data_IF_403901796088
#
_entry.id   IF_403901796088
#
_cell.length_a   1.000
_cell.length_b   1.000
_cell.length_c   1.000
_cell.angle_alpha   90.00
_cell.angle_beta   90.00
_cell.angle_gamma   90.00
#
_symmetry.space_group_name_H-M   'P 1'
#
loop_
_entity.id
_entity.type
_entity.pdbx_description
1 polymer ?
#
# COMPACT_ATOMS: atom_id res chain seq x y z
N UNK A 1 24.14 -74.82 -64.26
CA UNK A 1 23.45 -73.38 -64.70
C UNK A 1 23.21 -72.51 -63.70
N UNK A 2 24.58 -71.50 -63.74
CA UNK A 2 23.85 -70.47 -62.40
C UNK A 2 23.11 -69.14 -63.72
N UNK A 3 22.49 -68.37 -62.74
CA UNK A 3 21.81 -67.25 -63.34
C UNK A 3 20.90 -66.59 -61.94
N UNK A 4 21.86 -65.36 -61.22
CA UNK A 4 21.36 -64.70 -60.10
C UNK A 4 20.50 -63.49 -61.19
N UNK A 5 19.55 -63.10 -60.53
CA UNK A 5 18.54 -61.79 -61.11
C UNK A 5 18.37 -61.03 -59.86
N UNK A 6 18.70 -60.40 -59.48
CA UNK A 6 18.68 -58.66 -59.02
C UNK A 6 18.34 -58.07 -60.47
N UNK A 7 17.59 -56.52 -60.43
CA UNK A 7 17.31 -55.50 -59.57
C UNK A 7 15.72 -55.67 -59.20
N UNK A 8 15.17 -54.60 -58.87
CA UNK A 8 15.98 -52.38 -58.27
C UNK A 8 14.64 -52.19 -57.23
N UNK A 9 15.80 -51.48 -56.36
CA UNK A 9 15.12 -50.71 -55.13
C UNK A 9 14.69 -49.08 -56.22
N UNK A 10 13.06 -49.16 -55.78
CA UNK A 10 12.53 -47.68 -56.03
C UNK A 10 12.05 -47.14 -54.99
N UNK A 11 13.39 -46.30 -54.09
CA UNK A 11 12.34 -45.78 -52.76
C UNK A 11 11.55 -44.35 -53.34
N UNK A 12 11.65 -44.03 -52.33
CA UNK A 12 10.74 -42.40 -52.20
C UNK A 12 9.34 -41.52 -51.93
N UNK A 13 8.85 -42.00 -50.46
CA UNK A 13 7.93 -40.99 -49.89
C UNK A 13 8.50 -40.82 -48.59
N UNK A 14 9.28 -39.91 -48.14
CA UNK A 14 9.50 -39.33 -46.61
C UNK A 14 10.14 -37.92 -47.06
N UNK A 15 9.80 -37.26 -48.13
CA UNK A 15 10.77 -36.09 -47.96
C UNK A 15 9.82 -34.72 -47.74
N UNK A 16 8.58 -34.77 -48.06
CA UNK A 16 7.59 -33.79 -47.91
C UNK A 16 6.90 -33.47 -46.54
N UNK A 17 7.16 -34.36 -45.67
CA UNK A 17 6.48 -34.26 -43.94
C UNK A 17 7.57 -33.60 -43.65
N UNK A 18 8.94 -33.91 -43.23
CA UNK A 18 10.47 -33.31 -42.90
C UNK A 18 10.78 -32.01 -43.34
N UNK A 19 10.43 -31.76 -45.09
CA UNK A 19 10.51 -30.15 -45.13
C UNK A 19 9.07 -29.28 -44.76
N UNK A 20 7.87 -29.86 -44.27
CA UNK A 20 6.86 -29.10 -44.11
C UNK A 20 7.25 -29.24 -42.00
N UNK A 21 8.09 -29.73 -41.38
CA UNK A 21 8.64 -29.61 -39.94
C UNK A 21 9.69 -28.60 -39.79
N UNK A 22 10.57 -28.87 -40.74
CA UNK A 22 11.87 -27.44 -40.81
C UNK A 22 11.47 -25.90 -41.35
N UNK A 23 10.29 -26.29 -42.11
CA UNK A 23 9.48 -24.45 -42.35
C UNK A 23 9.07 -24.25 -41.59
N UNK A 24 7.75 -24.76 -40.42
CA UNK A 24 7.42 -24.24 -39.36
C UNK A 24 8.52 -24.63 -38.30
N UNK A 25 8.97 -24.70 -38.05
CA UNK A 25 10.42 -24.53 -36.94
C UNK A 25 11.18 -23.28 -37.71
N UNK A 26 11.61 -23.49 -38.79
CA UNK A 26 12.45 -21.96 -39.00
C UNK A 26 11.34 -20.61 -39.33
N UNK A 27 10.21 -20.86 -39.26
CA UNK A 27 9.19 -19.56 -38.93
C UNK A 27 8.83 -19.08 -37.45
N UNK A 28 8.87 -20.51 -36.89
CA UNK A 28 8.67 -20.41 -35.12
C UNK A 28 9.99 -19.68 -34.46
N UNK A 29 10.97 -19.82 -35.21
CA UNK A 29 12.19 -19.00 -34.94
C UNK A 29 12.64 -17.67 -35.10
N UNK A 30 11.91 -17.75 -36.59
CA UNK A 30 11.76 -16.09 -37.12
C UNK A 30 10.85 -14.98 -36.63
N UNK A 31 9.77 -15.82 -35.33
CA UNK A 31 8.89 -15.17 -34.92
C UNK A 31 9.19 -15.10 -33.58
N UNK A 32 10.18 -15.76 -33.03
CA UNK A 32 11.12 -15.41 -31.21
C UNK A 32 11.51 -14.42 -30.95
N UNK A 33 10.29 -13.53 -30.12
CA UNK A 33 11.00 -12.15 -30.20
C UNK A 33 12.04 -12.40 -28.72
N UNK A 34 12.64 -13.15 -28.41
CA UNK A 34 13.55 -13.29 -27.44
C UNK A 34 15.26 -13.24 -28.47
N UNK A 35 14.54 -14.31 -29.19
CA UNK A 35 16.17 -14.22 -30.84
C UNK A 35 16.13 -12.67 -31.29
N UNK A 36 14.81 -12.23 -30.88
CA UNK A 36 15.24 -10.82 -31.97
C UNK A 36 15.76 -9.79 -30.88
N UNK A 37 15.62 -9.64 -29.73
CA UNK A 37 16.29 -9.62 -28.98
C UNK A 37 17.94 -9.58 -28.62
N UNK A 38 18.17 -10.69 -28.53
CA UNK A 38 19.36 -11.29 -28.61
C UNK A 38 20.44 -10.37 -29.62
N UNK A 39 19.91 -10.55 -30.53
CA UNK A 39 20.38 -9.95 -32.02
C UNK A 39 20.14 -8.72 -32.08
N UNK A 40 19.74 -7.78 -31.35
CA UNK A 40 20.00 -6.11 -30.73
C UNK A 40 21.04 -5.95 -30.10
N UNK A 41 20.81 -6.54 -28.74
CA UNK A 41 22.08 -6.68 -27.92
C UNK A 41 23.74 -7.18 -28.70
N UNK A 42 23.83 -7.80 -29.46
CA UNK A 42 24.69 -8.31 -30.24
C UNK A 42 24.98 -6.92 -30.87
N UNK A 43 24.23 -6.68 -31.92
CA UNK A 43 24.39 -5.42 -32.71
C UNK A 43 24.92 -4.60 -31.69
N UNK A 44 24.15 -3.76 -30.95
CA UNK A 44 24.85 -2.77 -29.87
C UNK A 44 26.05 -3.23 -29.30
N UNK A 45 26.62 -4.47 -28.75
CA UNK A 45 27.55 -4.34 -28.50
C UNK A 45 29.17 -4.29 -29.53
N UNK A 46 28.71 -4.48 -31.12
CA UNK A 46 29.71 -4.42 -31.96
C UNK A 46 29.87 -3.48 -32.40
N UNK A 47 28.57 -1.92 -32.23
CA UNK A 47 28.66 -0.77 -32.81
C UNK A 47 29.80 -0.46 -31.58
N UNK A 48 29.49 -0.39 -30.04
CA UNK A 48 30.27 -0.38 -29.06
C UNK A 48 31.68 -0.66 -29.30
N UNK A 49 31.52 -2.01 -30.07
CA UNK A 49 33.19 -2.55 -29.97
C UNK A 49 33.81 -1.39 -30.77
N UNK A 50 33.54 -1.12 -32.27
CA UNK A 50 33.60 -0.03 -32.94
C UNK A 50 34.11 1.14 -32.65
N UNK A 51 33.08 1.93 -31.76
CA UNK A 51 33.78 2.84 -31.28
C UNK A 51 34.68 2.62 -30.29
N UNK A 52 35.06 1.80 -29.69
CA UNK A 52 35.79 1.61 -28.72
C UNK A 52 37.21 1.40 -29.41
N UNK A 53 37.29 0.98 -30.45
CA UNK A 53 38.60 0.25 -31.36
C UNK A 53 38.87 1.82 -32.17
N UNK A 54 37.97 2.84 -32.16
CA UNK A 54 38.24 3.66 -32.74
C UNK A 54 39.14 5.19 -31.74
N UNK A 55 38.65 5.06 -30.41
CA UNK A 55 39.20 5.45 -29.31
C UNK A 55 41.00 4.88 -29.17
N UNK A 56 40.46 3.47 -29.10
CA UNK A 56 42.15 3.12 -29.05
C UNK A 56 43.21 3.54 -29.79
N UNK A 57 42.82 3.39 -31.31
CA UNK A 57 43.37 3.49 -32.23
C UNK A 57 43.97 5.44 -32.39
N UNK A 58 43.52 6.18 -31.75
CA UNK A 58 42.84 7.47 -31.68
C UNK A 58 44.35 7.86 -30.75
N UNK A 59 43.79 7.04 -29.72
CA UNK A 59 45.30 7.24 -28.82
C UNK A 59 46.15 6.50 -28.81
N UNK A 60 46.82 5.75 -29.89
CA UNK A 60 47.69 5.06 -30.84
C UNK A 60 48.01 3.79 -30.29
N UNK A 61 47.37 3.11 -29.23
CA UNK A 61 47.42 1.91 -28.93
C UNK A 61 47.77 1.07 -29.20
N UNK A 62 47.33 1.14 -30.26
CA UNK A 62 46.93 0.14 -31.77
C UNK A 62 47.63 1.06 -33.26
N UNK A 63 48.23 -0.31 -33.74
CA UNK A 63 48.79 -0.01 -35.16
C UNK A 63 47.76 0.19 -35.94
N UNK A 64 47.82 1.20 -36.98
CA UNK A 64 47.09 1.29 -38.66
C UNK A 64 46.68 0.48 -38.90
N UNK A 65 47.02 -1.03 -39.13
CA UNK A 65 47.16 -1.98 -39.84
C UNK A 65 45.51 -3.20 -38.87
N UNK A 66 46.46 -2.91 -37.61
CA UNK A 66 45.58 -3.86 -36.73
C UNK A 66 44.28 -3.37 -36.70
N UNK A 67 44.01 -1.93 -36.85
CA UNK A 67 42.59 -1.14 -36.18
C UNK A 67 41.97 -1.57 -37.62
N UNK A 68 42.10 -1.50 -38.84
CA UNK A 68 41.46 -1.86 -40.38
C UNK A 68 41.29 -3.27 -40.12
N UNK A 69 41.87 -4.20 -39.73
CA UNK A 69 41.78 -5.74 -39.72
C UNK A 69 40.24 -5.56 -39.33
N UNK A 70 40.50 -5.27 -37.65
CA UNK A 70 39.52 -5.38 -36.63
C UNK A 70 38.48 -4.70 -36.73
N UNK A 71 38.42 -3.73 -37.51
CA UNK A 71 37.08 -2.49 -37.85
C UNK A 71 36.39 -3.38 -38.89
N UNK A 72 37.37 -4.07 -40.01
CA UNK A 72 36.71 -4.93 -40.95
C UNK A 72 35.99 -5.74 -40.26
N UNK A 73 36.34 -6.64 -39.66
CA UNK A 73 35.52 -7.90 -39.21
C UNK A 73 34.58 -7.53 -38.21
N UNK A 74 34.73 -6.48 -37.51
CA UNK A 74 33.09 -5.91 -36.69
C UNK A 74 32.35 -4.96 -37.30
N UNK A 75 32.89 -4.63 -38.61
CA UNK A 75 31.65 -3.77 -39.15
C UNK A 75 31.08 -5.47 -40.08
N UNK A 76 31.81 -5.99 -41.08
CA UNK A 76 31.12 -7.45 -41.58
C UNK A 76 30.15 -8.40 -40.84
N UNK A 77 30.73 -8.23 -39.31
CA UNK A 77 29.45 -8.66 -38.68
C UNK A 77 28.48 -8.23 -38.18
N UNK A 78 28.48 -6.69 -37.98
CA UNK A 78 27.66 -5.98 -37.66
C UNK A 78 26.24 -5.77 -38.82
N UNK A 79 26.92 -5.66 -39.99
CA UNK A 79 25.86 -5.70 -41.12
C UNK A 79 24.73 -7.15 -41.24
N UNK A 80 25.51 -8.11 -41.23
CA UNK A 80 25.11 -9.75 -41.22
C UNK A 80 23.92 -9.42 -39.75
N UNK A 81 24.06 -9.15 -38.52
CA UNK A 81 23.09 -8.94 -37.23
C UNK A 81 22.00 -8.16 -37.78
N UNK A 82 22.44 -7.03 -38.40
CA UNK A 82 21.72 -6.27 -38.91
C UNK A 82 20.67 -6.50 -40.21
N UNK A 83 21.25 -7.24 -40.95
CA UNK A 83 20.41 -7.60 -41.62
C UNK A 83 19.41 -8.69 -41.31
N UNK A 84 19.96 -9.78 -40.01
CA UNK A 84 19.07 -10.93 -39.70
C UNK A 84 17.75 -10.11 -38.96
N UNK A 85 18.31 -9.19 -37.90
CA UNK A 85 16.88 -7.90 -37.29
C UNK A 85 16.08 -7.42 -38.49
N UNK A 86 16.89 -7.31 -39.44
CA UNK A 86 15.72 -6.78 -40.63
C UNK A 86 14.98 -7.64 -41.02
N UNK A 87 14.87 -8.85 -41.18
CA UNK A 87 14.68 -10.13 -41.57
C UNK A 87 12.98 -10.63 -40.86
N UNK A 88 13.72 -10.88 -39.25
CA UNK A 88 13.07 -11.27 -38.49
C UNK A 88 12.06 -9.70 -38.07
N UNK A 89 11.96 -8.70 -38.01
CA UNK A 89 10.98 -7.37 -38.01
C UNK A 89 10.17 -7.27 -39.61
N UNK A 90 10.15 -8.06 -40.63
CA UNK A 90 9.65 -7.83 -41.81
C UNK A 90 8.96 -9.50 -41.64
N UNK A 91 9.43 -10.53 -41.47
CA UNK A 91 8.74 -11.71 -40.89
C UNK A 91 7.23 -11.53 -39.37
N UNK A 92 7.70 -10.54 -38.87
CA UNK A 92 6.37 -10.04 -38.00
C UNK A 92 6.11 -9.33 -38.24
N UNK A 93 6.00 -8.19 -39.05
CA UNK A 93 5.31 -7.62 -39.78
C UNK A 93 4.31 -8.61 -40.67
N UNK A 94 4.66 -9.58 -41.43
CA UNK A 94 3.56 -10.49 -42.09
C UNK A 94 2.75 -11.20 -41.58
N UNK A 95 3.41 -11.80 -40.42
CA UNK A 95 2.82 -12.62 -39.19
C UNK A 95 1.19 -11.80 -38.34
N UNK A 96 1.50 -10.77 -38.83
CA UNK A 96 -0.18 -9.91 -38.34
C UNK A 96 -0.66 -10.05 -39.16
N UNK A 97 -2.22 -10.67 -38.49
CA UNK A 97 -3.34 -10.60 -39.36
C UNK A 97 -3.85 -9.63 -40.06
N UNK A 98 -4.45 -9.15 -41.43
CA UNK A 98 -5.16 -8.67 -41.41
C UNK A 98 -6.11 -7.92 -40.40
N UNK A 99 -6.28 -7.14 -39.68
CA UNK A 99 -7.74 -6.70 -38.80
C UNK A 99 -8.78 -6.11 -39.50
N UNK A 100 -9.81 -7.16 -39.58
CA UNK A 100 -11.10 -6.58 -40.34
C UNK A 100 -11.59 -5.13 -39.42
N UNK A 101 -11.68 -4.18 -40.37
CA UNK A 101 -11.90 -2.88 -40.09
C UNK A 101 -13.07 -2.78 -39.45
N UNK A 102 -14.28 -4.04 -39.74
CA UNK A 102 -15.71 -4.30 -39.31
C UNK A 102 -15.58 -4.67 -37.97
N UNK A 103 -14.48 -5.84 -37.19
CA UNK A 103 -14.18 -5.93 -35.87
C UNK A 103 -14.05 -4.76 -34.98
N UNK A 104 -13.27 -3.97 -35.49
CA UNK A 104 -12.22 -3.02 -34.94
C UNK A 104 -13.56 -2.12 -34.94
N UNK A 105 -14.58 -1.89 -35.87
CA UNK A 105 -15.67 -0.83 -35.62
C UNK A 105 -16.89 -1.47 -34.00
N UNK A 106 -16.79 -2.65 -34.84
CA UNK A 106 -17.75 -3.29 -33.14
C UNK A 106 -16.79 -3.09 -32.29
N UNK A 107 -15.62 -3.32 -31.70
CA UNK A 107 -15.13 -3.33 -30.67
C UNK A 107 -15.47 -2.07 -29.80
N UNK A 108 -15.00 -0.84 -30.76
CA UNK A 108 -15.28 0.43 -30.25
C UNK A 108 -16.39 0.93 -30.39
N UNK A 109 -17.82 0.57 -31.11
CA UNK A 109 -19.16 0.19 -30.90
C UNK A 109 -19.33 0.20 -29.23
N UNK A 110 -18.90 -1.64 -29.29
CA UNK A 110 -19.09 -1.69 -28.23
C UNK A 110 -18.89 -1.50 -26.85
N UNK A 111 -17.28 -0.85 -26.59
CA UNK A 111 -16.87 -0.05 -25.64
C UNK A 111 -17.85 1.23 -25.24
N UNK A 112 -18.16 2.15 -26.31
CA UNK A 112 -18.68 3.28 -26.17
C UNK A 112 -20.15 3.10 -25.87
N UNK A 113 -20.47 2.02 -26.46
CA UNK A 113 -21.96 1.18 -25.66
C UNK A 113 -22.18 1.39 -24.44
N UNK A 114 -20.93 0.35 -23.85
CA UNK A 114 -20.85 0.02 -22.83
C UNK A 114 -20.56 1.61 -21.90
N UNK A 115 -20.13 1.64 -22.23
CA UNK A 115 -19.30 3.67 -21.23
C UNK A 115 -20.11 4.39 -21.50
N UNK A 116 -21.34 4.48 -22.07
CA UNK A 116 -22.74 5.46 -22.35
C UNK A 116 -23.59 4.42 -21.49
N UNK A 117 -23.60 3.11 -21.35
CA UNK A 117 -24.83 2.85 -20.70
C UNK A 117 -24.02 2.67 -19.00
N UNK A 118 -22.97 2.95 -18.62
CA UNK A 118 -22.18 2.65 -17.42
C UNK A 118 -22.62 4.66 -16.72
N UNK A 119 -22.35 5.49 -18.01
CA UNK A 119 -22.57 7.01 -17.67
C UNK A 119 -23.97 7.66 -17.11
N UNK A 120 -25.17 6.05 -18.36
CA UNK A 120 -26.35 6.40 -18.10
C UNK A 120 -27.26 5.85 -16.67
N UNK A 121 -26.36 4.68 -16.41
CA UNK A 121 -26.83 4.08 -14.92
C UNK A 121 -26.32 4.83 -13.83
N UNK A 122 -25.16 5.40 -14.24
CA UNK A 122 -24.66 6.41 -12.97
C UNK A 122 -25.52 7.63 -13.25
N UNK A 123 -25.76 8.11 -14.01
CA UNK A 123 -27.09 9.17 -14.24
C UNK A 123 -28.06 9.25 -13.59
N UNK A 124 -28.72 8.34 -13.50
CA UNK A 124 -29.95 7.62 -12.65
C UNK A 124 -30.17 7.09 -11.68
N UNK A 125 -28.75 6.58 -11.07
CA UNK A 125 -28.68 6.78 -9.84
C UNK A 125 -28.50 7.96 -8.68
N UNK A 126 -28.07 8.79 -9.27
CA UNK A 126 -28.29 10.26 -9.05
C UNK A 126 -29.75 10.79 -9.34
N UNK A 127 -30.49 10.53 -8.04
CA UNK A 127 -32.01 10.99 -8.01
C UNK A 127 -31.73 12.20 -7.05
N UNK A 128 -31.96 13.49 -6.78
CA UNK A 128 -32.11 14.80 -6.04
C UNK A 128 -31.42 14.62 -4.67
N UNK A 129 -30.02 14.94 -4.79
CA UNK A 129 -29.37 15.33 -3.25
C UNK A 129 -29.79 16.52 -2.90
N UNK A 130 -29.87 16.25 -0.74
CA UNK A 130 -30.03 17.37 -0.25
C UNK A 130 -28.76 17.98 -0.07
N UNK A 131 -28.83 19.37 -0.14
CA UNK A 131 -27.21 20.21 0.20
C UNK A 131 -27.02 19.90 1.83
N UNK A 132 -25.64 19.24 1.44
CA UNK A 132 -24.61 19.21 2.80
C UNK A 132 -23.47 18.26 2.90
N UNK A 133 -23.47 17.07 1.76
CA UNK A 133 -22.66 16.57 1.95
C UNK A 133 -21.48 16.15 0.79
N UNK A 134 -19.75 16.78 1.60
CA UNK A 134 -18.41 17.14 1.05
C UNK A 134 -18.41 16.16 -0.06
N UNK A 135 -17.35 16.85 -1.04
CA UNK A 135 -16.92 16.57 -2.15
C UNK A 135 -15.83 15.43 -2.48
N UNK A 136 -16.17 14.24 -1.70
CA UNK A 136 -14.69 13.25 -1.93
C UNK A 136 -15.14 12.01 -2.73
N UNK A 137 -14.76 11.77 -3.86
CA UNK A 137 -15.49 10.15 -4.28
C UNK A 137 -14.54 9.11 -3.43
N UNK A 138 -15.07 8.69 -2.89
CA UNK A 138 -14.41 7.30 -2.38
C UNK A 138 -14.44 6.05 -3.23
N UNK A 139 -13.15 5.77 -3.74
CA UNK A 139 -12.69 4.35 -4.17
C UNK A 139 -13.48 3.22 -2.71
N UNK A 140 -14.21 2.76 -2.44
CA UNK A 140 -14.27 1.89 -1.13
C UNK A 140 -13.06 1.12 -1.12
N UNK A 141 -11.87 1.22 -0.59
CA UNK A 141 -10.69 0.29 -0.13
C UNK A 141 -11.53 0.03 1.33
N UNK A 142 -11.12 -1.30 1.52
CA UNK A 142 -11.85 -2.21 2.62
C UNK A 142 -10.89 -1.27 3.98
N UNK A 143 -11.34 -0.12 4.92
CA UNK A 143 -10.97 0.22 5.85
C UNK A 143 -10.15 -1.27 6.70
N UNK A 144 -9.12 -0.71 7.11
CA UNK A 144 -8.86 -1.36 8.49
C UNK A 144 -9.78 -1.29 9.80
N UNK A 145 -10.24 -2.47 11.00
CA UNK A 145 -11.03 -1.94 12.21
C UNK A 145 -10.46 -0.76 13.02
N UNK A 146 -9.04 -0.68 12.81
CA UNK A 146 -8.28 0.91 13.60
C UNK A 146 -8.80 1.81 12.66
N UNK A 147 -8.93 1.91 11.63
CA UNK A 147 -9.38 3.21 10.46
C UNK A 147 -10.87 3.13 11.16
N UNK A 148 -11.60 1.77 10.81
CA UNK A 148 -12.93 2.14 11.04
C UNK A 148 -13.32 3.05 12.91
N UNK A 149 -12.37 2.62 13.60
CA UNK A 149 -12.53 3.07 15.20
C UNK A 149 -12.13 4.88 14.95
N UNK A 150 -11.54 4.85 14.25
CA UNK A 150 -11.12 6.49 14.31
C UNK A 150 -12.07 7.30 13.40
N UNK A 151 -12.73 6.75 12.61
CA UNK A 151 -13.62 7.44 12.06
C UNK A 151 -15.11 7.40 13.15
N UNK A 152 -15.07 6.16 13.94
CA UNK A 152 -16.54 6.55 14.51
C UNK A 152 -16.05 7.49 15.67
N UNK A 153 -15.17 7.73 16.35
CA UNK A 153 -14.45 8.50 17.09
C UNK A 153 -15.21 10.33 16.87
N UNK A 154 -14.82 10.18 15.66
CA UNK A 154 -15.38 11.89 14.99
C UNK A 154 -16.95 12.40 15.27
N UNK A 155 -17.83 11.14 15.49
CA UNK A 155 -19.00 11.02 15.77
C UNK A 155 -19.12 11.31 17.26
N UNK A 156 -18.43 11.08 18.24
CA UNK A 156 -18.49 11.01 19.93
C UNK A 156 -19.43 11.90 19.98
N UNK A 157 -19.06 13.69 19.67
CA UNK A 157 -20.03 15.05 20.38
C UNK A 157 -21.19 15.25 19.18
N UNK A 158 -21.31 14.46 18.34
CA UNK A 158 -22.52 14.74 17.22
C UNK A 158 -23.68 13.86 17.34
N UNK A 159 -23.04 12.31 17.67
CA UNK A 159 -23.89 10.90 17.73
C UNK A 159 -23.88 10.21 18.62
N UNK A 160 -23.01 10.38 19.74
CA UNK A 160 -22.70 9.53 20.59
C UNK A 160 -23.03 8.08 20.77
N UNK A 161 -24.31 7.84 20.50
CA UNK A 161 -25.16 6.67 20.43
C UNK A 161 -24.46 6.00 19.39
N UNK A 162 -24.70 6.72 17.80
CA UNK A 162 -24.20 5.37 16.81
C UNK A 162 -22.44 5.57 16.89
N UNK A 163 -21.71 6.55 17.37
CA UNK A 163 -20.28 6.57 17.94
C UNK A 163 -20.23 4.91 18.67
N UNK A 164 -21.08 4.95 19.56
CA UNK A 164 -20.81 4.02 20.80
C UNK A 164 -20.93 2.74 19.96
N UNK A 165 -22.23 2.39 19.46
CA UNK A 165 -22.64 1.48 18.48
C UNK A 165 -21.48 0.91 17.38
N UNK A 166 -21.03 2.11 16.72
CA UNK A 166 -19.72 1.90 16.19
C UNK A 166 -18.42 1.04 16.47
N UNK A 167 -17.91 1.46 17.69
CA UNK A 167 -17.00 1.26 18.34
C UNK A 167 -16.65 -0.32 19.15
N UNK A 168 -17.66 -0.59 19.52
CA UNK A 168 -18.52 -1.48 19.76
C UNK A 168 -18.54 -2.77 18.65
N UNK A 169 -18.79 -2.31 17.66
CA UNK A 169 -19.18 -3.21 16.34
C UNK A 169 -17.39 -3.50 16.06
N UNK A 170 -16.51 -2.59 16.47
CA UNK A 170 -15.06 -3.03 16.01
C UNK A 170 -14.43 -3.85 17.11
N UNK A 171 -15.06 -3.91 18.07
CA UNK A 171 -14.30 -4.60 19.80
C UNK A 171 -15.13 -5.79 19.54
N UNK A 172 -16.48 -5.68 19.05
CA UNK A 172 -16.67 -7.55 18.52
C UNK A 172 -16.18 -8.51 17.78
N UNK A 173 -15.19 -7.69 16.79
CA UNK A 173 -14.37 -8.33 15.85
C UNK A 173 -12.76 -8.51 15.85
N UNK A 174 -12.67 -7.47 17.20
CA UNK A 174 -11.08 -7.11 17.01
C UNK A 174 -10.90 -6.41 18.86
N UNK A 175 -11.22 -7.53 19.57
CA UNK A 175 -11.53 -7.34 21.01
C UNK A 175 -10.29 -6.10 21.61
N UNK A 176 -9.40 -6.53 21.33
CA UNK A 176 -8.17 -5.53 21.52
C UNK A 176 -7.77 -4.48 20.62
N UNK A 177 -8.60 -4.32 20.10
CA UNK A 177 -8.33 -3.09 19.02
C UNK A 177 -8.28 -1.82 19.86
N UNK A 178 -6.48 -1.38 19.70
CA UNK A 178 -6.23 -0.64 20.82
C UNK A 178 -6.74 1.12 20.33
N UNK A 179 -7.26 1.20 19.35
CA UNK A 179 -7.78 2.39 18.76
C UNK A 179 -9.66 2.14 19.34
N UNK A 180 -10.18 1.37 19.34
CA UNK A 180 -11.49 1.38 19.54
C UNK A 180 -12.01 1.27 21.15
N UNK A 181 -10.48 0.44 21.66
CA UNK A 181 -11.05 0.55 23.13
C UNK A 181 -10.40 2.27 23.83
N UNK A 182 -9.47 2.91 23.46
CA UNK A 182 -9.07 4.23 23.32
C UNK A 182 -10.31 4.99 23.32
N UNK A 183 -11.06 5.32 22.23
CA UNK A 183 -12.15 6.04 21.88
C UNK A 183 -13.58 5.58 22.58
N UNK A 184 -13.92 4.44 22.96
CA UNK A 184 -14.81 4.05 23.66
C UNK A 184 -14.55 4.50 25.19
N UNK A 185 -13.18 4.25 25.72
CA UNK A 185 -12.96 4.44 27.10
C UNK A 185 -12.86 6.12 26.96
N UNK A 186 -12.77 7.08 26.33
CA UNK A 186 -12.95 8.34 26.56
C UNK A 186 -14.37 8.68 26.40
N UNK A 187 -15.15 7.90 25.69
CA UNK A 187 -16.76 8.00 25.33
C UNK A 187 -17.32 8.08 26.86
N UNK A 188 -16.81 6.99 27.31
CA UNK A 188 -17.67 6.26 28.38
C UNK A 188 -17.23 7.59 30.01
N UNK A 189 -15.91 8.15 29.88
CA UNK A 189 -15.25 9.20 30.74
C UNK A 189 -15.92 10.34 30.42
N UNK A 190 -16.57 10.71 29.59
CA UNK A 190 -17.38 12.00 29.34
C UNK A 190 -18.41 11.70 29.37
N UNK A 191 -19.46 10.20 29.75
CA UNK A 191 -20.93 9.85 29.86
C UNK A 191 -20.85 9.71 31.23
N UNK A 192 -20.04 9.36 32.24
CA UNK A 192 -19.72 9.56 33.82
C UNK A 192 -20.22 10.31 34.03
N UNK A 193 -19.60 11.48 33.81
CA UNK A 193 -19.45 13.21 33.98
C UNK A 193 -21.39 13.69 34.42
N UNK A 194 -22.10 12.81 33.56
CA UNK A 194 -23.61 12.47 33.84
C UNK A 194 -24.55 12.09 34.08
N UNK A 195 -23.47 10.45 34.39
CA UNK A 195 -24.16 9.78 35.45
C UNK A 195 -24.20 10.02 37.50
N UNK A 196 -25.32 9.73 37.90
CA UNK A 196 -25.29 9.95 39.34
C UNK A 196 -24.34 8.59 39.77
N UNK A 197 -24.45 8.50 41.05
CA UNK A 197 -24.17 7.01 41.46
C UNK A 197 -24.89 5.85 41.88
N UNK A 198 -24.76 4.89 41.56
CA UNK A 198 -23.04 3.94 41.42
C UNK A 198 -23.11 4.05 40.04
N UNK A 199 -23.79 4.48 39.23
CA UNK A 199 -22.98 4.15 37.84
C UNK A 199 -22.32 5.06 37.22
N UNK A 200 -21.85 6.22 37.77
CA UNK A 200 -20.71 6.65 37.56
C UNK A 200 -19.38 6.35 37.46
N UNK A 201 -19.30 5.91 39.38
CA UNK A 201 -18.16 5.03 39.55
C UNK A 201 -17.93 3.68 38.33
N UNK A 202 -19.15 2.93 38.14
CA UNK A 202 -18.81 1.79 36.99
C UNK A 202 -18.47 2.13 35.73
N UNK A 203 -18.87 3.01 35.24
CA UNK A 203 -18.42 3.74 34.14
C UNK A 203 -17.01 4.26 34.11
N UNK A 204 -16.50 4.98 35.20
CA UNK A 204 -15.52 5.62 35.77
C UNK A 204 -14.26 4.23 35.68
N UNK A 205 -14.55 3.38 36.14
CA UNK A 205 -13.78 2.32 36.45
C UNK A 205 -13.43 1.03 35.10
N UNK A 206 -14.40 0.98 34.08
CA UNK A 206 -15.02 0.57 32.91
C UNK A 206 -14.15 1.60 32.00
N UNK A 207 -13.96 3.02 32.26
CA UNK A 207 -13.13 3.65 30.95
C UNK A 207 -12.03 3.50 31.46
N UNK A 208 -11.06 3.23 32.86
CA UNK A 208 -9.97 3.03 32.99
C UNK A 208 -9.19 1.63 32.63
N UNK A 209 -10.12 0.69 32.62
CA UNK A 209 -9.69 -0.98 31.99
C UNK A 209 -9.36 -0.99 30.71
N UNK A 210 -10.39 -0.32 30.47
CA UNK A 210 -10.41 -0.27 28.82
C UNK A 210 -9.37 0.65 27.98
N UNK A 211 -8.91 2.00 28.78
CA UNK A 211 -7.68 2.45 28.53
C UNK A 211 -6.14 1.66 28.75
N UNK A 212 -6.08 0.52 30.00
CA UNK A 212 -4.94 -0.09 30.17
C UNK A 212 -4.84 -1.71 29.28
N UNK A 213 -5.87 -2.03 28.82
CA UNK A 213 -6.20 -2.99 27.78
C UNK A 213 -5.37 -2.02 26.47
N UNK A 214 -6.24 -1.30 26.20
CA UNK A 214 -5.58 -0.16 24.85
C UNK A 214 -4.00 0.17 25.17
N UNK A 215 -3.35 0.48 25.98
CA UNK A 215 -1.85 0.63 26.50
C UNK A 215 -0.99 -0.80 26.33
N UNK A 216 -1.93 -2.20 26.98
CA UNK A 216 -1.30 -3.19 26.71
C UNK A 216 -0.82 -3.85 25.08
N UNK A 217 -2.51 -3.81 24.82
CA UNK A 217 -2.48 -4.12 23.34
C UNK A 217 -2.00 -3.47 22.13
N UNK A 218 -1.58 -1.81 22.24
CA UNK A 218 -0.51 -1.33 21.84
C UNK A 218 0.57 -0.42 22.59
N UNK A 219 1.32 -0.48 23.23
CA UNK A 219 2.03 0.41 23.80
C UNK A 219 3.03 1.98 22.97
N UNK A 220 2.66 1.84 22.01
CA UNK A 220 2.79 3.02 21.41
C UNK A 220 1.64 3.62 20.81
N UNK A 221 0.62 3.64 21.19
CA UNK A 221 -0.32 4.19 20.58
C UNK A 221 -0.38 5.42 21.63
N UNK A 222 0.09 6.49 21.69
CA UNK A 222 0.37 7.55 21.98
C UNK A 222 -1.25 8.35 22.66
N UNK A 223 -2.42 8.05 21.84
CA UNK A 223 -3.85 8.94 22.57
C UNK A 223 -4.29 8.22 23.86
N UNK A 224 -4.05 6.47 23.50
CA UNK A 224 -3.92 5.65 25.26
C UNK A 224 -3.42 5.75 26.04
N UNK A 225 -1.78 5.97 25.51
CA UNK A 225 -1.53 7.11 26.63
C UNK A 225 -1.66 8.30 27.49
N UNK A 226 -2.46 9.15 26.85
CA UNK A 226 -2.66 10.98 26.55
C UNK A 226 -3.61 10.23 27.74
N UNK A 227 -4.74 10.11 27.32
CA UNK A 227 -6.26 9.20 28.01
C UNK A 227 -5.83 8.58 28.77
N UNK A 228 -5.05 7.66 29.11
CA UNK A 228 -4.90 7.13 30.79
C UNK A 228 -4.47 8.01 31.40
N UNK A 229 -3.72 8.99 31.18
CA UNK A 229 -3.59 10.22 32.34
C UNK A 229 -4.41 11.27 32.14
N UNK A 230 -5.42 11.59 31.35
CA UNK A 230 -6.36 12.49 31.55
C UNK A 230 -8.10 12.18 32.46
N UNK A 231 -8.25 10.87 31.84
CA UNK A 231 -9.30 10.03 33.07
C UNK A 231 -8.56 9.49 34.23
N UNK A 232 -7.70 8.95 34.81
CA UNK A 232 -7.35 9.35 35.73
C UNK A 232 -7.23 10.35 36.58
N UNK A 233 -6.78 11.45 36.28
CA UNK A 233 -6.65 12.95 36.78
C UNK A 233 -8.39 12.98 36.58
N UNK A 234 -9.20 13.05 35.79
CA UNK A 234 -10.70 13.41 35.89
C UNK A 234 -11.93 12.44 36.86
N UNK A 235 -11.05 11.32 36.84
CA UNK A 235 -11.48 10.50 38.18
C UNK A 235 -11.16 10.46 39.93
N UNK A 236 -10.08 11.64 39.92
CA UNK A 236 -9.70 12.08 41.03
C UNK A 236 -8.27 11.29 41.68
N UNK A 237 -7.75 10.53 40.65
CA UNK A 237 -6.47 9.73 40.96
C UNK A 237 -5.34 10.69 40.31
N UNK A 238 -5.23 11.56 40.97
CA UNK A 238 -4.10 12.53 40.85
C UNK A 238 -2.60 11.63 40.78
N UNK A 239 -2.51 10.78 42.03
CA UNK A 239 -0.95 10.16 41.90
C UNK A 239 -0.61 9.46 40.62
N UNK A 240 -1.90 8.56 40.50
CA UNK A 240 -2.09 7.70 38.89
C UNK A 240 -1.67 8.44 38.18
N UNK A 241 -2.47 9.83 37.87
CA UNK A 241 -2.49 10.59 36.55
C UNK A 241 -0.87 11.19 36.17
N UNK A 242 -0.42 11.53 37.50
CA UNK A 242 1.50 11.93 37.17
C UNK A 242 2.00 10.73 36.67
N UNK A 243 1.70 9.80 37.52
CA UNK A 243 2.70 8.70 37.34
C UNK A 243 1.91 8.23 35.57
N UNK A 244 1.18 8.57 34.95
CA UNK A 244 0.76 7.61 33.41
C UNK A 244 1.32 9.42 32.93
N UNK A 245 1.52 10.47 33.10
CA UNK A 245 1.84 11.76 32.41
C UNK A 245 3.59 11.59 32.39
N UNK A 246 3.92 10.84 33.18
CA UNK A 246 5.45 10.77 33.12
C UNK A 246 5.89 9.60 31.73
N UNK A 247 4.91 8.42 32.09
CA UNK A 247 5.09 7.10 31.16
C UNK A 247 4.86 7.86 29.60
N UNK A 248 3.83 8.71 29.92
CA UNK A 248 3.44 8.93 27.82
C UNK A 248 4.39 9.48 28.00
N UNK A 249 5.40 11.05 28.68
CA UNK A 249 6.20 11.96 28.22
C UNK A 249 7.38 10.55 27.68
N UNK A 250 8.28 9.63 28.44
CA UNK A 250 8.70 8.48 28.48
C UNK A 250 9.01 7.63 27.05
N UNK A 251 7.58 8.05 26.48
CA UNK A 251 7.18 6.90 25.31
C UNK A 251 7.42 7.22 24.05
N UNK A 252 7.73 8.75 23.59
CA UNK A 252 8.10 9.55 22.45
C UNK A 252 6.88 9.99 21.79
N UNK A 253 6.04 10.75 22.72
CA UNK A 253 4.57 10.94 22.33
C UNK A 253 4.35 11.79 20.98
N UNK A 254 3.17 11.56 20.48
CA UNK A 254 2.73 11.91 18.92
C UNK A 254 2.46 13.25 19.39
N UNK A 255 2.91 14.67 18.33
CA UNK A 255 2.41 15.73 18.31
C UNK A 255 1.05 16.07 18.33
N UNK A 256 0.12 15.15 18.18
CA UNK A 256 -1.36 15.62 18.52
C UNK A 256 -1.69 14.87 19.57
N UNK A 257 -1.66 14.03 20.21
CA UNK A 257 -1.16 13.22 21.66
C UNK A 257 -0.71 14.49 22.10
N UNK A 258 0.37 15.03 22.35
CA UNK A 258 0.85 15.72 23.38
C UNK A 258 -0.02 17.14 23.38
N UNK A 259 -0.67 17.83 22.21
CA UNK A 259 -1.56 18.96 21.72
C UNK A 259 -2.58 18.31 23.03
N UNK A 260 -3.20 17.32 22.59
CA UNK A 260 -4.34 16.89 23.83
C UNK A 260 -4.28 17.19 25.80
N UNK A 261 -2.97 16.67 26.10
CA UNK A 261 -2.31 17.43 27.14
C UNK A 261 -2.24 18.50 27.71
N UNK A 262 -1.65 19.03 26.40
CA UNK A 262 -0.98 20.71 26.32
C UNK A 262 -2.62 21.41 26.83
N UNK A 263 -3.34 21.35 25.45
CA UNK A 263 -4.88 22.30 25.93
C UNK A 263 -5.74 22.16 26.88
N UNK A 264 -5.08 20.78 27.73
CA UNK A 264 -6.12 20.61 29.13
C UNK A 264 -5.59 21.10 30.01
N UNK A 265 -4.07 21.65 30.26
CA UNK A 265 -3.14 22.02 31.06
C UNK A 265 -3.22 20.66 32.01
N UNK A 266 -2.52 20.09 31.34
CA UNK A 266 -3.10 18.69 32.66
C UNK A 266 -2.14 18.73 33.77
N UNK A 267 -0.50 19.12 33.14
CA UNK A 267 0.50 18.88 34.53
C UNK A 267 0.67 19.69 35.36
N UNK A 268 -0.21 21.13 34.78
CA UNK A 268 -0.09 22.16 36.20
C UNK A 268 -1.78 21.89 36.99
N UNK A 269 -2.68 21.29 36.21
CA UNK A 269 -3.62 20.76 37.16
C UNK A 269 -3.50 19.39 38.11
N UNK A 270 -2.57 18.54 37.54
CA UNK A 270 -2.17 17.63 38.21
C UNK A 270 -1.21 17.67 40.10
N UNK A 271 -0.70 18.83 39.54
CA UNK A 271 0.24 19.68 40.87
C UNK A 271 -0.83 20.61 41.53
N UNK A 272 -1.60 21.11 41.21
CA UNK A 272 -2.46 21.96 42.17
C UNK A 272 -3.61 21.08 42.74
N UNK A 273 -3.75 19.95 41.70
CA UNK A 273 -4.69 19.34 43.09
C UNK A 273 -3.69 18.29 43.93
N UNK A 274 -2.54 17.68 43.21
CA UNK A 274 -1.93 17.16 44.54
C UNK A 274 -1.76 17.82 46.22
N UNK A 275 -1.42 19.25 45.43
CA UNK A 275 -0.82 20.09 46.83
C UNK A 275 -1.88 20.57 47.46
N UNK A 276 -3.24 20.60 47.03
CA UNK A 276 -4.68 20.84 47.53
C UNK A 276 -4.67 19.72 48.51
N UNK A 277 -4.58 18.39 47.98
CA UNK A 277 -4.98 16.82 48.90
C UNK A 277 -4.09 16.99 50.01
N UNK A 278 -2.73 17.53 49.78
CA UNK A 278 -1.68 17.29 51.10
C UNK A 278 -2.20 18.43 52.29
N UNK A 279 -2.64 19.51 51.64
CA UNK A 279 -3.16 20.60 52.53
C UNK A 279 -4.58 20.16 53.25
N UNK A 280 -5.48 19.25 52.61
CA UNK A 280 -6.57 18.69 53.72
C UNK A 280 -5.94 17.64 54.37
N UNK A 281 -5.01 16.82 54.46
CA UNK A 281 -4.73 15.44 55.10
C UNK A 281 -3.66 15.61 56.59
N UNK A 282 -3.16 17.79 56.53
CA UNK A 282 -3.10 18.38 58.02
C UNK A 282 -4.13 18.41 59.00
N UNK A 283 -3.91 17.79 59.84
CA UNK A 283 -5.40 18.27 60.87
C UNK A 283 -4.62 19.42 61.82
N UNK A 284 -5.40 20.57 61.76
CA UNK A 284 -5.03 21.88 62.63
C UNK A 284 -5.13 21.29 63.91
N UNK A 285 -4.13 20.58 64.73
CA UNK A 285 -4.03 20.76 66.09
C UNK A 285 -4.01 21.85 66.57
N UNK A 286 -4.95 22.07 66.75
CA UNK A 286 -5.19 23.85 67.66
C UNK A 286 -5.41 23.20 69.38
N UNK A 287 -4.46 23.35 69.79
CA UNK A 287 -5.05 22.55 71.44
C UNK A 287 -5.17 23.74 71.87
N UNK A 288 -6.55 23.89 72.77
CA UNK A 288 -7.03 25.01 73.56
C UNK A 288 -6.71 25.50 74.38
N UNK A 289 -5.30 26.61 74.65
CA UNK A 289 -4.95 26.61 76.13
C UNK A 289 -5.93 26.76 77.23
N UNK A 290 -6.49 26.10 78.25
CA UNK A 290 -7.23 26.59 79.13
C UNK A 290 -6.73 27.49 79.96
N UNK A 291 -7.17 28.72 80.45
CA UNK A 291 -6.81 29.72 81.48
C UNK A 291 -8.32 29.68 82.26
#
# INVERSE_FOLDING_TARGET
>A
MSASARPAATGRTGGGAQERRRGSARRARDLDPDELAALEEQRDFLLASIADLDREHAAGDLSDDDARELRDDYTARAAEVIRSIDARKAAFAEARPARSPARIAVVVVAVVGFAALAGWAAASALGARKAGESASGGITVSQTLSQQANECSTQITTDPVGAKECLEGVLEQDPTNAVALTWSAWQLSLVADQLDEPERTVAQAQAAVRLEEAVESDPGYSYARAFRAIVAYRNGRYADAQQYLEEFRANDPSAQAAQVIEQMDLEANIEAALTDSDAAETPSTTVPTED
#
